data_IF_394687476476
#
_entry.id   IF_394687476476
#
_cell.length_a   1.000
_cell.length_b   1.000
_cell.length_c   1.000
_cell.angle_alpha   90.00
_cell.angle_beta   90.00
_cell.angle_gamma   90.00
#
_symmetry.space_group_name_H-M   'P 1'
#
loop_
_entity.id
_entity.type
_entity.pdbx_description
1 polymer ?
#
# COMPACT_ATOMS: atom_id res chain seq x y z
N UNK A 1 1.00 -0.38 -28.19
CA UNK A 1 0.92 -0.12 -26.76
C UNK A 1 1.00 -1.04 -26.24
N UNK A 2 1.80 -1.36 -25.47
CA UNK A 2 2.58 -2.43 -24.59
C UNK A 2 2.06 -2.24 -22.88
N UNK A 3 1.24 -3.07 -22.35
CA UNK A 3 0.69 -2.98 -21.21
C UNK A 3 1.48 -4.01 -20.43
N UNK A 4 2.26 -3.77 -19.16
CA UNK A 4 2.38 -4.44 -18.38
C UNK A 4 1.58 -4.87 -17.00
N UNK A 5 1.44 -6.34 -17.03
CA UNK A 5 0.49 -6.51 -15.91
C UNK A 5 1.02 -7.51 -14.85
N UNK A 6 0.42 -6.98 -13.77
CA UNK A 6 0.67 -7.60 -12.40
C UNK A 6 -0.85 -8.35 -12.14
N UNK A 7 -1.05 -9.32 -11.52
CA UNK A 7 -2.23 -9.91 -11.15
C UNK A 7 -1.68 -10.44 -10.07
N UNK A 8 -2.79 -10.04 -9.12
CA UNK A 8 -2.97 -10.57 -8.09
C UNK A 8 -4.25 -11.58 -7.46
N UNK A 9 -4.23 -12.82 -7.54
CA UNK A 9 -5.58 -14.09 -7.08
C UNK A 9 -6.05 -13.55 -6.10
N UNK A 10 -7.02 -12.54 -5.71
CA UNK A 10 -7.34 -12.23 -4.60
C UNK A 10 -9.29 -12.35 -3.91
N UNK A 11 -9.69 -13.02 -3.18
CA UNK A 11 -11.04 -12.58 -3.12
C UNK A 11 -11.26 -11.93 -1.77
N UNK A 12 -12.45 -10.93 -2.10
CA UNK A 12 -12.85 -10.27 -0.88
C UNK A 12 -13.22 -10.47 0.37
N UNK A 13 -12.66 -11.11 0.66
CA UNK A 13 -12.81 -11.49 1.79
C UNK A 13 -12.25 -11.39 3.01
N UNK A 14 -12.83 -10.92 4.43
CA UNK A 14 -11.93 -10.81 5.80
C UNK A 14 -11.04 -11.57 5.98
N UNK A 15 -10.64 -12.76 5.45
CA UNK A 15 -10.90 -14.38 5.82
C UNK A 15 -9.18 -14.36 5.15
N UNK A 16 -9.48 -13.93 3.92
CA UNK A 16 -8.16 -13.68 2.63
C UNK A 16 -7.15 -12.95 3.22
N UNK A 17 -5.96 -13.46 3.19
CA UNK A 17 -4.98 -12.65 3.77
C UNK A 17 -4.06 -12.31 2.91
N UNK A 18 -4.55 -10.55 2.50
CA UNK A 18 -3.75 -9.76 1.28
C UNK A 18 -2.06 -9.45 1.37
N UNK A 19 -2.16 -9.24 2.64
CA UNK A 19 -0.56 -8.70 2.87
C UNK A 19 0.63 -9.47 2.67
N UNK A 20 0.31 -10.82 2.27
CA UNK A 20 1.26 -11.12 1.66
C UNK A 20 1.51 -10.62 0.34
N UNK A 21 1.01 -9.82 -0.55
CA UNK A 21 1.15 -8.98 -1.99
C UNK A 21 1.39 -7.14 -1.72
N UNK A 22 1.43 -7.11 -0.36
CA UNK A 22 1.43 -5.48 -0.39
C UNK A 22 3.17 -5.12 -0.61
N UNK A 23 4.01 -5.81 -0.07
CA UNK A 23 5.44 -5.26 -1.00
C UNK A 23 5.31 -5.86 -2.41
N UNK A 24 5.01 -6.78 -3.10
CA UNK A 24 5.26 -6.93 -4.36
C UNK A 24 4.48 -6.50 -5.11
N UNK A 25 3.23 -6.19 -5.20
CA UNK A 25 2.38 -5.10 -5.33
C UNK A 25 2.79 -3.34 -5.48
N UNK A 26 3.23 -3.40 -4.26
CA UNK A 26 3.75 -1.85 -4.15
C UNK A 26 5.10 -1.59 -4.80
N UNK A 27 5.70 -2.68 -4.62
CA UNK A 27 7.30 -2.65 -5.77
C UNK A 27 6.87 -2.16 -7.15
N UNK A 28 6.01 -2.81 -7.72
CA UNK A 28 5.50 -2.99 -9.29
C UNK A 28 4.78 -1.72 -9.67
N UNK A 29 4.14 -0.90 -8.31
CA UNK A 29 3.31 0.15 -8.19
C UNK A 29 4.41 1.41 -9.03
N UNK A 30 5.77 1.32 -7.60
CA UNK A 30 6.67 1.93 -7.48
C UNK A 30 7.58 1.97 -8.68
N UNK A 31 7.66 1.03 -9.10
CA UNK A 31 8.70 0.86 -10.19
C UNK A 31 8.32 1.47 -12.04
N UNK A 32 6.66 1.23 -11.60
CA UNK A 32 5.78 2.41 -12.90
C UNK A 32 5.92 3.72 -12.60
N UNK A 33 6.07 4.24 -11.59
CA UNK A 33 5.58 5.57 -11.10
C UNK A 33 7.31 6.29 -11.26
N UNK A 34 8.50 5.29 -11.76
CA UNK A 34 9.24 6.07 -11.57
C UNK A 34 9.92 6.78 -13.07
N UNK A 35 9.12 6.84 -14.11
CA UNK A 35 9.03 7.35 -15.05
C UNK A 35 7.63 8.72 -15.17
N UNK A 36 7.98 9.49 -15.35
CA UNK A 36 6.50 10.48 -15.40
C UNK A 36 5.99 10.49 -16.67
N UNK A 37 6.35 9.65 -17.75
CA UNK A 37 5.45 9.47 -18.65
C UNK A 37 4.79 8.03 -18.65
N UNK A 38 4.94 7.31 -17.45
CA UNK A 38 4.04 6.14 -17.62
C UNK A 38 2.49 6.28 -16.57
N UNK A 39 1.82 5.62 -16.70
CA UNK A 39 0.72 5.49 -16.09
C UNK A 39 0.41 3.94 -15.27
N UNK A 40 -0.41 4.25 -14.09
CA UNK A 40 -0.18 3.01 -14.15
C UNK A 40 -2.16 2.54 -13.15
N UNK A 41 -2.87 1.79 -13.72
CA UNK A 41 -4.15 1.43 -13.01
C UNK A 41 -3.91 0.13 -12.57
N UNK A 42 -4.47 0.42 -11.14
CA UNK A 42 -4.58 -0.70 -9.95
C UNK A 42 -6.65 -1.25 -9.73
N UNK A 43 -6.97 -2.01 -9.92
CA UNK A 43 -8.26 -2.20 -10.21
C UNK A 43 -8.70 -3.63 -9.99
N UNK A 44 -10.01 -3.85 -9.04
CA UNK A 44 -10.48 -5.03 -8.72
C UNK A 44 -11.81 -5.21 -9.27
N UNK A 45 -12.85 -6.04 -9.01
CA UNK A 45 -14.34 -5.70 -9.76
C UNK A 45 -14.97 -4.68 -9.38
N UNK A 46 -15.04 -3.89 -8.32
CA UNK A 46 -15.33 -2.59 -7.71
C UNK A 46 -14.75 -1.28 -7.95
N UNK A 47 -13.27 -1.69 -7.25
CA UNK A 47 -11.87 -0.86 -7.48
C UNK A 47 -12.33 -0.07 -5.76
N UNK A 48 -12.95 -0.42 -4.87
CA UNK A 48 -13.51 -0.16 -3.51
C UNK A 48 -12.62 -0.70 -2.22
N UNK A 49 -12.32 -2.25 -2.29
CA UNK A 49 -11.91 -2.73 -0.80
C UNK A 49 -10.43 -3.66 -1.53
N UNK A 50 -9.89 -4.78 -2.00
CA UNK A 50 -8.41 -5.08 -2.59
C UNK A 50 -7.88 -4.18 -3.58
N UNK A 51 -8.08 -3.84 -4.30
CA UNK A 51 -7.58 -2.50 -5.17
C UNK A 51 -7.39 -1.38 -4.30
N UNK A 52 -8.01 -0.75 -3.43
CA UNK A 52 -7.89 0.08 -2.26
C UNK A 52 -6.64 -0.34 -1.24
N UNK A 53 -7.02 -1.47 -1.00
CA UNK A 53 -6.04 -1.75 0.16
C UNK A 53 -4.26 -2.23 -0.18
N UNK A 54 -4.71 -2.70 -1.96
CA UNK A 54 -2.95 -2.42 -2.20
C UNK A 54 -2.24 -0.73 -2.84
N UNK A 55 -3.09 0.06 -3.38
CA UNK A 55 -2.86 1.22 -3.03
C UNK A 55 -2.25 1.92 -1.67
N UNK A 56 -3.30 1.41 -0.69
CA UNK A 56 -3.16 2.14 0.93
C UNK A 56 -1.58 1.42 1.33
N UNK A 57 -1.37 0.54 0.93
CA UNK A 57 -0.15 -0.33 1.63
C UNK A 57 1.17 0.31 0.61
N UNK A 58 1.12 0.65 -1.12
CA UNK A 58 1.96 1.71 -1.29
C UNK A 58 1.78 2.81 -0.48
N UNK A 59 0.85 3.73 -0.45
CA UNK A 59 1.15 4.86 0.02
C UNK A 59 2.32 4.88 1.09
N UNK A 60 1.70 3.98 2.32
CA UNK A 60 2.13 3.32 3.70
C UNK A 60 3.64 3.12 3.59
N UNK A 61 4.00 2.07 2.19
CA UNK A 61 5.49 1.67 1.96
C UNK A 61 6.47 2.46 1.42
N UNK A 62 5.76 3.05 0.23
CA UNK A 62 6.86 4.23 -0.63
C UNK A 62 6.76 5.56 -0.45
N UNK A 63 5.55 6.08 0.34
CA UNK A 63 5.53 7.64 0.31
C UNK A 63 5.19 7.76 1.71
N UNK A 64 5.78 7.05 2.78
CA UNK A 64 5.94 7.26 4.22
C UNK A 64 4.55 7.48 5.09
N UNK A 65 3.53 7.36 4.05
CA UNK A 65 2.17 7.24 4.61
C UNK A 65 2.18 7.05 5.91
N UNK A 66 1.30 7.44 7.08
CA UNK A 66 0.51 6.64 8.46
C UNK A 66 -1.04 5.69 7.23
N UNK A 67 -1.42 5.09 8.13
CA UNK A 67 -2.66 4.25 7.54
C UNK A 67 -3.77 4.94 7.57
N UNK A 68 -3.70 5.91 8.16
CA UNK A 68 -5.16 7.42 8.59
C UNK A 68 -4.36 8.34 7.03
N UNK A 69 -3.19 8.97 6.89
CA UNK A 69 -3.21 9.54 6.03
C UNK A 69 -3.31 9.39 4.58
N UNK A 70 -3.33 7.96 4.53
CA UNK A 70 -3.35 7.08 2.89
C UNK A 70 -4.94 6.82 3.01
N UNK A 71 -5.66 6.52 3.48
CA UNK A 71 -7.31 6.66 3.97
C UNK A 71 -7.77 7.49 3.44
N UNK A 72 -6.95 9.01 3.80
CA UNK A 72 -7.25 10.09 3.79
C UNK A 72 -6.99 10.42 1.98
N UNK A 73 -5.84 10.47 1.83
CA UNK A 73 -5.32 10.81 0.61
C UNK A 73 -6.13 9.81 -0.36
N UNK A 74 -6.86 9.03 -0.22
CA UNK A 74 -7.18 7.83 -1.52
C UNK A 74 -9.13 8.19 -1.47
N UNK A 75 -9.28 8.35 0.16
CA UNK A 75 -11.21 8.49 -0.16
C UNK A 75 -11.51 10.07 -0.56
N UNK A 76 -10.24 11.31 -0.26
CA UNK A 76 -10.86 12.44 -1.41
C UNK A 76 -10.57 12.48 -2.94
N UNK A 77 -10.18 10.84 -3.38
CA UNK A 77 -10.71 11.33 -5.33
C UNK A 77 -11.22 9.89 -5.09
N UNK A 78 -11.48 8.81 -4.64
CA UNK A 78 -12.73 7.69 -4.23
C UNK A 78 -13.03 7.19 -3.52
N UNK A 79 -14.80 6.83 -3.28
CA UNK A 79 -15.48 6.33 -2.61
C UNK A 79 -14.45 4.60 -2.31
N UNK A 80 -13.60 4.55 -1.12
CA UNK A 80 -13.17 3.27 -0.99
C UNK A 80 -13.54 2.93 0.35
N UNK A 81 -13.75 0.97 0.97
CA UNK A 81 -13.98 1.10 1.95
C UNK A 81 -13.36 -0.41 2.17
N UNK A 82 -12.48 -0.65 2.16
CA UNK A 82 -11.43 -2.62 2.90
C UNK A 82 -12.40 -2.98 3.50
N UNK A 83 -12.37 -3.97 3.21
CA UNK A 83 -13.19 -5.02 4.22
C UNK A 83 -12.60 -5.01 5.73
N UNK A 84 -12.75 -5.73 6.57
CA UNK A 84 -12.46 -5.65 8.13
C UNK A 84 -11.14 -5.66 8.15
N UNK A 85 -11.23 -6.89 7.74
CA UNK A 85 -9.63 -8.52 7.50
C UNK A 85 -8.63 -7.84 6.86
N UNK A 86 -9.07 -6.63 5.46
CA UNK A 86 -7.76 -5.84 5.43
C UNK A 86 -7.18 -4.74 6.08
N UNK A 87 -8.42 -4.02 6.43
CA UNK A 87 -8.00 -3.02 7.53
C UNK A 87 -7.09 -3.12 8.42
N UNK A 88 -7.34 -4.99 9.59
CA UNK A 88 -7.04 -5.24 9.91
C UNK A 88 -5.29 -5.27 9.44
N UNK A 89 -4.77 -5.75 8.59
CA UNK A 89 -4.10 -6.36 7.97
C UNK A 89 -3.00 -4.83 7.62
N UNK A 90 -3.96 -3.83 6.60
CA UNK A 90 -3.14 -2.29 6.68
C UNK A 90 -2.69 -2.06 8.39
N UNK A 91 -3.25 -2.40 9.31
CA UNK A 91 -3.09 -1.71 10.55
C UNK A 91 -1.83 -2.06 11.28
N UNK A 92 -1.80 -3.66 10.93
CA UNK A 92 -0.91 -4.38 11.28
C UNK A 92 0.55 -4.06 10.78
N UNK A 93 0.69 -3.95 9.34
CA UNK A 93 1.39 -2.88 8.56
C UNK A 93 1.85 -2.09 8.57
N UNK A 94 0.68 -0.65 9.97
CA UNK A 94 1.42 0.37 9.83
C UNK A 94 2.15 0.49 11.08
N UNK A 95 1.35 -0.47 12.50
CA UNK A 95 2.51 -0.66 13.70
C UNK A 95 4.16 -0.95 12.96
N UNK A 96 4.15 -1.60 12.17
CA UNK A 96 5.30 -2.38 11.79
C UNK A 96 6.42 -1.30 11.12
N UNK A 97 5.86 -0.45 10.33
CA UNK A 97 6.14 0.69 9.29
C UNK A 97 7.22 1.51 10.14
N UNK A 98 6.00 2.11 11.94
CA UNK A 98 6.07 3.20 12.71
C UNK A 98 7.17 2.41 13.63
N UNK A 99 7.19 1.36 13.56
CA UNK A 99 8.41 0.47 14.45
C UNK A 99 9.71 1.01 13.91
N UNK A 100 10.23 0.43 12.27
CA UNK A 100 11.20 0.41 11.87
C UNK A 100 11.55 2.13 11.46
N UNK A 101 10.58 2.92 10.97
CA UNK A 101 10.50 4.20 11.65
C UNK A 101 11.76 4.87 12.49
N UNK A 102 11.21 4.30 13.99
CA UNK A 102 11.48 4.81 14.96
C UNK A 102 12.93 4.16 15.12
N UNK A 103 13.37 2.99 14.74
CA UNK A 103 14.86 2.32 14.71
C UNK A 103 15.80 3.06 13.59
N UNK A 104 15.58 3.13 12.76
CA UNK A 104 15.86 3.72 11.65
C UNK A 104 16.43 4.96 12.45
N UNK A 105 15.61 6.36 12.93
CA UNK A 105 16.52 7.09 13.13
C UNK A 105 16.97 7.29 14.29
N UNK A 106 16.59 6.31 15.45
CA UNK A 106 17.82 5.89 16.52
C UNK A 106 19.36 5.40 16.03
N UNK A 107 19.24 4.96 14.93
CA UNK A 107 20.40 4.61 14.10
C UNK A 107 21.25 5.88 13.72
N UNK A 108 20.58 6.10 12.70
CA UNK A 108 21.25 7.79 12.49
C UNK A 108 21.63 8.53 13.45
N UNK A 109 20.89 8.72 14.64
CA UNK A 109 21.50 9.95 15.55
C UNK A 109 22.46 9.28 16.52
N UNK A 110 22.77 7.70 16.85
CA UNK A 110 23.58 7.18 17.42
C UNK A 110 25.29 7.09 16.47
N UNK A 111 24.98 7.10 15.26
CA UNK A 111 26.21 7.34 14.38
C UNK A 111 26.86 8.54 14.66
N UNK A 112 26.24 9.33 14.79
CA UNK A 112 26.32 10.86 14.46
C UNK A 112 27.11 11.64 15.99
N UNK A 113 26.83 10.57 17.22
CA UNK A 113 27.48 10.96 18.53
C UNK A 113 28.84 10.51 18.77
#
# INVERSE_FOLDING_TARGET
MAIEYHGVEADDLPTFDLSVFFYTAASFIDAALRSDHNKILVHCAMGRSRSATLVLAYLMIHRSMTLVDAIQQVAKNRCVLPNRGFLKQLRELDKQLVQQRRQAQLSENGEKA
#
